data_IF_957386093315
#
_entry.id   IF_957386093315
#
_cell.length_a   1.000
_cell.length_b   1.000
_cell.length_c   1.000
_cell.angle_alpha   90.00
_cell.angle_beta   90.00
_cell.angle_gamma   90.00
#
_symmetry.space_group_name_H-M   'P 1'
#
loop_
_entity.id
_entity.type
_entity.pdbx_description
1 polymer ?
#
# COMPACT_ATOMS: atom_id res chain seq x y z
N UNK A 1 51.49 3.01 -115.36
CA UNK A 1 49.90 2.53 -114.28
C UNK A 1 49.51 1.49 -113.04
N UNK A 2 50.42 0.61 -113.70
CA UNK A 2 50.50 -0.49 -112.34
C UNK A 2 51.41 0.10 -110.80
N UNK A 3 52.09 0.70 -111.21
CA UNK A 3 52.59 1.71 -109.73
C UNK A 3 51.39 2.58 -109.27
N UNK A 4 50.63 3.68 -109.67
CA UNK A 4 49.82 3.78 -109.08
C UNK A 4 48.31 3.14 -108.45
N UNK A 5 48.18 2.22 -109.00
CA UNK A 5 47.16 1.00 -108.50
C UNK A 5 47.38 0.54 -107.11
N UNK A 6 48.88 0.26 -107.30
CA UNK A 6 49.52 -0.33 -106.04
C UNK A 6 49.78 0.27 -104.58
N UNK A 7 50.01 1.68 -105.20
CA UNK A 7 49.90 2.65 -104.30
C UNK A 7 48.63 2.92 -103.54
N UNK A 8 47.37 2.97 -104.62
CA UNK A 8 45.86 3.29 -104.00
C UNK A 8 45.43 1.82 -103.24
N UNK A 9 45.89 0.73 -103.62
CA UNK A 9 45.84 -0.40 -102.75
C UNK A 9 46.15 -0.20 -101.55
N UNK A 10 47.59 0.61 -101.49
CA UNK A 10 48.52 0.30 -100.25
C UNK A 10 47.82 1.36 -98.95
N UNK A 11 47.45 2.66 -99.83
CA UNK A 11 46.77 4.01 -98.90
C UNK A 11 45.46 3.41 -97.94
N UNK A 12 44.07 2.54 -98.95
CA UNK A 12 43.39 1.89 -98.68
C UNK A 12 43.65 1.25 -97.54
N UNK A 13 44.74 0.32 -97.69
CA UNK A 13 44.95 -0.91 -96.70
C UNK A 13 45.21 -0.12 -95.25
N UNK A 14 46.28 0.63 -95.95
CA UNK A 14 46.43 2.02 -94.23
C UNK A 14 44.95 2.60 -93.79
N UNK A 15 44.27 3.00 -94.46
CA UNK A 15 43.46 3.73 -94.37
C UNK A 15 42.06 2.59 -93.15
N UNK A 16 42.14 1.16 -93.90
CA UNK A 16 41.23 0.42 -92.78
C UNK A 16 42.04 0.07 -91.95
N UNK A 17 43.61 -0.37 -91.77
CA UNK A 17 43.95 -0.75 -91.16
C UNK A 17 43.94 0.21 -89.67
N UNK A 18 44.25 1.58 -90.07
CA UNK A 18 44.19 2.68 -88.98
C UNK A 18 42.71 2.85 -88.43
N UNK A 19 41.52 2.79 -89.43
CA UNK A 19 40.30 2.66 -88.97
C UNK A 19 39.66 1.30 -87.56
N UNK A 20 40.32 0.41 -88.36
CA UNK A 20 40.29 -1.00 -87.23
C UNK A 20 41.04 -0.64 -85.57
N UNK A 21 42.10 -0.43 -85.67
CA UNK A 21 42.87 0.24 -84.48
C UNK A 21 41.93 1.49 -84.30
N UNK A 22 41.28 2.40 -84.81
CA UNK A 22 40.88 3.17 -83.60
C UNK A 22 39.43 2.74 -83.72
N UNK A 23 38.52 2.11 -84.07
CA UNK A 23 37.83 0.97 -83.22
C UNK A 23 38.12 0.02 -82.54
N UNK A 24 39.24 -0.70 -82.44
CA UNK A 24 39.72 -1.55 -81.31
C UNK A 24 39.87 -0.40 -80.57
N UNK A 25 40.71 0.89 -80.19
CA UNK A 25 41.47 1.97 -79.27
C UNK A 25 39.72 2.04 -78.68
N UNK A 26 38.67 2.16 -79.54
CA UNK A 26 37.35 2.95 -79.35
C UNK A 26 36.97 1.72 -78.05
N UNK A 27 37.06 0.73 -78.85
CA UNK A 27 36.06 -0.51 -77.71
C UNK A 27 36.69 -1.05 -76.41
N UNK A 28 38.26 -0.53 -76.24
CA UNK A 28 38.94 -0.68 -75.43
C UNK A 28 39.05 0.79 -74.56
N UNK A 29 37.99 1.85 -74.76
CA UNK A 29 38.07 2.84 -74.13
C UNK A 29 36.78 3.17 -73.62
N UNK A 30 35.53 2.05 -74.27
CA UNK A 30 34.49 1.97 -73.30
C UNK A 30 34.39 2.34 -71.96
N UNK A 31 33.72 3.63 -71.31
CA UNK A 31 34.06 3.77 -70.16
C UNK A 31 33.18 2.58 -69.21
N UNK A 32 31.95 1.75 -69.87
CA UNK A 32 31.42 0.84 -69.37
C UNK A 32 32.42 -0.41 -69.33
N UNK A 33 33.36 -0.52 -69.59
CA UNK A 33 34.25 -1.18 -68.97
C UNK A 33 34.94 -1.17 -68.34
N UNK A 34 35.51 -0.06 -67.94
CA UNK A 34 36.32 0.17 -66.39
C UNK A 34 35.33 -0.13 -65.40
N UNK A 35 34.05 0.35 -65.38
CA UNK A 35 32.87 0.32 -64.36
C UNK A 35 32.17 -0.51 -64.02
N UNK A 36 32.51 -2.06 -65.08
CA UNK A 36 31.83 -3.40 -65.02
C UNK A 36 33.17 -4.11 -64.00
N UNK A 37 34.54 -3.75 -64.47
CA UNK A 37 35.31 -4.21 -63.46
C UNK A 37 35.59 -3.45 -62.49
N UNK A 38 35.19 -2.60 -62.14
CA UNK A 38 34.98 -2.37 -60.75
C UNK A 38 33.89 -2.65 -60.36
N UNK A 39 32.88 -2.78 -60.77
CA UNK A 39 31.76 -3.33 -60.26
C UNK A 39 31.91 -4.24 -59.84
N UNK A 40 32.52 -5.62 -60.75
CA UNK A 40 32.67 -6.63 -60.59
C UNK A 40 33.31 -7.16 -59.18
N UNK A 41 34.54 -6.06 -59.19
CA UNK A 41 35.83 -6.21 -58.36
C UNK A 41 34.96 -6.24 -56.80
N UNK A 42 33.91 -4.78 -56.89
CA UNK A 42 32.71 -4.71 -55.88
C UNK A 42 32.05 -5.65 -55.26
N UNK A 43 31.20 -6.47 -56.59
CA UNK A 43 30.59 -7.63 -56.14
C UNK A 43 31.33 -8.98 -55.69
N UNK A 44 32.52 -9.05 -56.21
CA UNK A 44 33.27 -10.39 -55.69
C UNK A 44 33.84 -10.26 -54.18
N UNK A 45 34.08 -8.49 -53.75
CA UNK A 45 33.91 -8.63 -52.51
C UNK A 45 33.31 -8.81 -51.79
N UNK A 46 32.18 -8.18 -51.82
CA UNK A 46 31.02 -8.21 -51.16
C UNK A 46 30.73 -9.95 -51.54
N UNK A 47 30.44 -10.62 -52.20
CA UNK A 47 30.73 -12.23 -52.17
C UNK A 47 31.44 -12.67 -50.89
N UNK A 48 32.72 -12.00 -50.54
CA UNK A 48 33.86 -12.62 -50.22
C UNK A 48 33.18 -11.98 -48.45
N UNK A 49 32.93 -10.91 -48.39
CA UNK A 49 32.46 -10.48 -46.57
C UNK A 49 31.32 -11.11 -46.74
N UNK A 50 30.23 -11.44 -47.37
CA UNK A 50 28.86 -11.69 -47.27
C UNK A 50 29.14 -13.75 -46.60
N UNK A 51 29.83 -13.95 -47.38
CA UNK A 51 30.99 -15.57 -47.00
C UNK A 51 31.33 -15.51 -45.65
N UNK A 52 32.33 -14.66 -44.84
CA UNK A 52 32.77 -14.40 -43.98
C UNK A 52 31.36 -14.02 -42.75
N UNK A 53 31.09 -13.42 -43.11
CA UNK A 53 29.76 -12.85 -41.92
C UNK A 53 29.17 -14.43 -42.04
N UNK A 54 28.47 -15.20 -42.77
CA UNK A 54 28.15 -16.50 -42.66
C UNK A 54 28.94 -17.42 -41.52
N UNK A 55 29.82 -17.25 -41.67
CA UNK A 55 30.87 -18.50 -41.25
C UNK A 55 30.85 -17.90 -40.08
N UNK A 56 30.68 -16.36 -39.73
CA UNK A 56 30.78 -15.96 -37.78
C UNK A 56 29.63 -15.95 -37.64
N UNK A 57 28.42 -16.32 -38.54
CA UNK A 57 27.03 -16.37 -37.76
C UNK A 57 26.89 -17.90 -37.64
N UNK A 58 27.00 -18.98 -38.34
CA UNK A 58 27.24 -20.03 -37.94
C UNK A 58 28.12 -20.34 -36.60
N UNK A 59 29.11 -19.93 -36.03
CA UNK A 59 30.02 -19.97 -35.24
C UNK A 59 29.53 -19.49 -33.97
N UNK A 60 28.60 -18.19 -34.27
CA UNK A 60 28.19 -17.63 -33.13
C UNK A 60 26.51 -18.48 -32.88
N UNK A 61 26.15 -19.27 -33.78
CA UNK A 61 24.64 -19.99 -33.36
C UNK A 61 25.37 -21.08 -32.78
N UNK A 62 26.00 -22.15 -33.40
CA UNK A 62 27.53 -23.48 -32.03
C UNK A 62 27.49 -22.65 -30.61
N UNK A 63 28.16 -22.00 -30.30
CA UNK A 63 28.91 -20.79 -29.35
C UNK A 63 27.21 -20.82 -28.23
N UNK A 64 26.26 -20.69 -29.33
CA UNK A 64 24.52 -19.85 -28.53
C UNK A 64 24.23 -21.62 -28.09
N UNK A 65 24.00 -22.39 -28.84
CA UNK A 65 23.49 -23.91 -28.62
C UNK A 65 24.81 -24.65 -27.43
N UNK A 66 25.82 -24.25 -27.40
CA UNK A 66 26.79 -24.88 -26.27
C UNK A 66 26.62 -23.96 -25.08
N UNK A 67 26.10 -23.23 -25.11
CA UNK A 67 25.44 -22.41 -23.33
C UNK A 67 24.02 -22.84 -23.14
N UNK A 68 23.32 -22.76 -24.49
CA UNK A 68 21.99 -23.51 -23.74
C UNK A 68 22.44 -25.17 -22.75
N UNK A 69 23.57 -25.68 -23.81
CA UNK A 69 23.90 -27.09 -23.31
C UNK A 69 23.89 -27.13 -21.69
N UNK A 70 25.13 -26.24 -21.89
CA UNK A 70 25.66 -25.79 -20.17
C UNK A 70 24.85 -25.47 -19.33
N UNK A 71 23.42 -24.29 -19.70
CA UNK A 71 22.58 -23.76 -18.79
C UNK A 71 21.49 -24.70 -18.45
N UNK A 72 21.00 -25.74 -19.42
CA UNK A 72 20.67 -26.94 -19.34
C UNK A 72 20.93 -27.99 -18.08
N UNK A 73 22.37 -28.36 -18.30
CA UNK A 73 23.16 -29.11 -17.26
C UNK A 73 23.19 -28.59 -15.78
N UNK A 74 23.30 -27.08 -15.73
CA UNK A 74 23.47 -26.46 -14.34
C UNK A 74 21.87 -26.63 -13.94
N UNK A 75 20.56 -26.66 -14.65
CA UNK A 75 19.57 -26.40 -14.27
C UNK A 75 19.02 -28.25 -13.46
N UNK A 76 19.27 -28.71 -14.10
CA UNK A 76 19.38 -30.45 -13.54
C UNK A 76 20.15 -30.96 -12.28
N UNK A 77 21.35 -29.75 -12.05
CA UNK A 77 22.26 -30.00 -11.08
C UNK A 77 21.40 -29.31 -9.90
N UNK A 78 21.04 -28.29 -9.89
CA UNK A 78 20.14 -27.25 -9.37
C UNK A 78 19.27 -27.97 -8.75
N UNK A 79 18.30 -28.04 -9.45
CA UNK A 79 17.12 -29.47 -8.99
C UNK A 79 17.19 -30.91 -8.42
N UNK A 80 18.56 -31.27 -8.73
CA UNK A 80 18.85 -32.48 -7.39
C UNK A 80 19.37 -32.20 -6.37
N UNK A 81 20.27 -31.09 -6.43
CA UNK A 81 20.56 -30.99 -5.15
C UNK A 81 19.42 -30.10 -4.21
N UNK A 82 18.19 -29.70 -4.57
CA UNK A 82 17.11 -28.83 -3.83
C UNK A 82 16.37 -30.57 -3.56
N UNK A 83 16.54 -31.44 -4.53
CA UNK A 83 15.55 -32.30 -4.12
C UNK A 83 16.22 -33.14 -2.55
N UNK A 84 17.84 -33.56 -2.76
CA UNK A 84 18.99 -33.90 -1.89
C UNK A 84 18.87 -33.23 -0.77
N UNK A 85 18.74 -31.78 -0.45
CA UNK A 85 18.40 -30.99 0.56
C UNK A 85 16.55 -31.02 1.12
N UNK A 86 15.79 -31.13 0.06
CA UNK A 86 14.77 -31.27 0.85
C UNK A 86 13.93 -32.62 1.92
N UNK A 87 15.08 -33.31 0.80
CA UNK A 87 14.99 -35.24 1.51
C UNK A 87 15.84 -35.15 2.77
N UNK A 88 17.25 -34.49 2.44
CA UNK A 88 18.00 -34.23 3.88
C UNK A 88 17.09 -33.67 5.36
N UNK A 89 16.36 -32.47 4.80
CA UNK A 89 15.37 -31.56 5.57
C UNK A 89 14.63 -32.36 6.03
N UNK A 90 13.83 -33.16 5.37
CA UNK A 90 12.72 -34.00 6.16
C UNK A 90 12.98 -35.44 7.28
N UNK A 91 14.56 -35.85 6.88
CA UNK A 91 14.89 -37.08 7.78
C UNK A 91 15.43 -35.87 8.87
N UNK A 92 16.73 -35.37 9.03
CA UNK A 92 16.62 -34.43 10.56
C UNK A 92 16.06 -33.73 11.24
N UNK A 93 14.85 -33.34 10.27
CA UNK A 93 14.00 -32.96 11.39
C UNK A 93 12.65 -33.08 10.54
N UNK A 94 11.90 -34.39 11.05
CA UNK A 94 11.10 -34.65 10.84
C UNK A 94 9.92 -34.05 11.44
N UNK A 95 8.89 -33.18 10.55
CA UNK A 95 7.63 -32.59 10.61
C UNK A 95 6.34 -33.14 11.84
N UNK A 96 6.08 -32.65 12.62
CA UNK A 96 5.26 -33.24 13.49
C UNK A 96 3.75 -33.39 12.54
N UNK A 97 3.21 -34.56 12.95
CA UNK A 97 2.17 -35.24 12.20
C UNK A 97 0.67 -33.97 12.71
N UNK A 98 0.68 -33.22 11.84
CA UNK A 98 -0.26 -31.93 12.84
C UNK A 98 -1.68 -32.08 12.43
N UNK A 99 -1.78 -33.36 11.69
CA UNK A 99 -3.29 -33.87 11.61
C UNK A 99 -4.06 -34.13 12.65
N UNK A 100 -2.98 -34.78 13.78
CA UNK A 100 -3.62 -35.14 15.04
C UNK A 100 -4.40 -33.88 15.79
N UNK A 101 -3.55 -32.67 15.43
CA UNK A 101 -4.25 -31.77 15.92
C UNK A 101 -5.68 -31.61 16.00
N UNK A 102 -6.27 -31.82 14.69
CA UNK A 102 -7.34 -31.54 14.33
C UNK A 102 -8.87 -32.39 15.49
N UNK A 103 -8.25 -33.16 16.10
CA UNK A 103 -8.88 -33.80 17.00
C UNK A 103 -9.23 -32.70 18.61
N UNK A 104 -8.35 -31.94 18.86
CA UNK A 104 -8.01 -31.60 19.76
C UNK A 104 -8.53 -30.33 19.60
N UNK A 105 -8.54 -28.92 18.55
CA UNK A 105 -9.08 -28.13 17.79
C UNK A 105 -9.58 -28.13 16.75
N UNK A 106 -11.10 -27.86 16.61
CA UNK A 106 -12.25 -28.08 16.09
C UNK A 106 -12.32 -26.77 15.22
N UNK A 107 -11.27 -25.84 15.16
CA UNK A 107 -11.10 -24.96 13.69
C UNK A 107 -9.94 -25.31 13.00
N UNK A 108 -8.90 -26.62 13.48
CA UNK A 108 -7.53 -26.64 13.21
C UNK A 108 -7.39 -26.42 11.56
N UNK A 109 -8.63 -27.03 10.58
CA UNK A 109 -8.65 -27.11 9.71
C UNK A 109 -8.52 -25.91 8.71
N UNK A 110 -8.93 -24.88 9.08
CA UNK A 110 -9.01 -23.22 8.98
C UNK A 110 -7.88 -22.26 9.36
N UNK A 111 -7.45 -22.98 10.68
CA UNK A 111 -6.04 -22.22 11.26
C UNK A 111 -5.03 -22.71 10.80
N UNK A 112 -5.23 -23.81 10.13
CA UNK A 112 -3.77 -24.39 9.68
C UNK A 112 -3.52 -24.30 8.26
N UNK A 113 -4.48 -23.84 7.42
CA UNK A 113 -4.67 -23.57 6.31
C UNK A 113 -3.21 -22.58 5.72
N UNK A 114 -2.08 -22.93 4.71
CA UNK A 114 -1.57 -22.05 4.37
C UNK A 114 0.25 -21.45 5.28
N UNK A 115 -0.18 -22.23 6.67
CA UNK A 115 0.80 -21.77 7.47
C UNK A 115 2.16 -22.70 7.80
N UNK A 116 2.99 -22.34 8.41
CA UNK A 116 4.77 -22.91 8.50
C UNK A 116 4.08 -23.64 9.93
N UNK A 117 5.01 -24.83 10.02
CA UNK A 117 4.91 -25.46 11.30
C UNK A 117 5.34 -24.76 12.39
N UNK A 118 6.43 -24.09 12.11
CA UNK A 118 6.56 -22.59 13.59
C UNK A 118 5.28 -21.90 13.49
N UNK A 119 4.81 -21.07 12.74
CA UNK A 119 3.16 -20.62 12.78
C UNK A 119 2.20 -21.43 13.79
N UNK A 120 2.15 -22.66 12.94
CA UNK A 120 1.17 -23.71 13.91
C UNK A 120 1.57 -24.27 15.39
N UNK A 121 3.07 -23.90 15.65
CA UNK A 121 3.22 -24.31 16.69
C UNK A 121 2.75 -23.20 17.70
N UNK A 122 3.22 -21.90 17.15
CA UNK A 122 2.42 -20.38 17.83
C UNK A 122 0.66 -20.73 17.86
N UNK A 123 0.17 -20.80 16.74
CA UNK A 123 -1.25 -20.79 16.93
C UNK A 123 -1.29 -22.55 18.31
N UNK A 124 -0.94 -23.02 18.21
CA UNK A 124 -1.55 -24.00 19.18
C UNK A 124 -0.47 -23.48 21.25
N UNK A 125 0.21 -22.91 20.94
CA UNK A 125 0.38 -22.33 22.08
C UNK A 125 -0.62 -20.99 22.50
N UNK A 126 -0.76 -20.66 21.76
CA UNK A 126 -2.17 -19.72 21.91
C UNK A 126 -3.22 -19.58 22.45
N UNK A 127 -3.65 -21.37 21.85
CA UNK A 127 -4.96 -22.21 21.88
C UNK A 127 -4.90 -22.76 23.38
N UNK A 128 -3.82 -22.94 23.70
CA UNK A 128 -3.47 -23.58 25.10
C UNK A 128 -3.41 -22.90 25.74
N UNK A 129 -2.68 -22.01 25.69
CA UNK A 129 -2.49 -20.53 26.49
C UNK A 129 -3.78 -19.97 26.89
N UNK A 130 -4.90 -19.84 25.86
CA UNK A 130 -6.26 -18.97 25.90
C UNK A 130 -6.85 -20.16 26.54
N UNK A 131 -6.73 -21.73 26.56
CA UNK A 131 -7.60 -22.46 27.44
C UNK A 131 -6.81 -22.43 28.98
N UNK A 132 -5.92 -22.42 29.68
CA UNK A 132 -5.00 -21.98 30.72
C UNK A 132 -5.31 -20.65 31.16
N UNK A 133 -5.37 -19.79 30.43
CA UNK A 133 -5.75 -18.03 30.87
C UNK A 133 -7.22 -18.45 31.27
N UNK A 134 -8.00 -18.90 30.96
CA UNK A 134 -9.31 -19.10 31.67
C UNK A 134 -8.95 -19.47 33.15
N UNK A 135 -8.37 -20.01 33.06
CA UNK A 135 -8.12 -21.18 34.35
C UNK A 135 -6.92 -20.51 35.54
N UNK A 136 -6.09 -19.96 35.10
CA UNK A 136 -5.30 -18.49 36.19
C UNK A 136 -5.96 -17.53 36.35
N UNK A 137 -6.85 -17.35 37.72
CA UNK A 137 -7.53 -16.53 38.15
C UNK A 137 -6.58 -15.44 38.72
N UNK A 138 -5.51 -14.99 38.16
CA UNK A 138 -4.78 -13.86 38.76
C UNK A 138 -5.85 -12.62 38.78
N UNK A 139 -6.63 -12.59 39.98
CA UNK A 139 -7.48 -11.56 40.30
C UNK A 139 -6.51 -9.90 40.46
N UNK A 140 -5.07 -9.80 40.20
CA UNK A 140 -4.57 -8.78 39.64
C UNK A 140 -3.65 -8.70 38.57
N UNK A 141 -3.62 -7.88 38.43
CA UNK A 141 -2.10 -7.68 37.15
C UNK A 141 -0.97 -7.46 37.77
N UNK A 142 0.02 -8.58 37.41
CA UNK A 142 1.06 -8.20 38.07
C UNK A 142 2.33 -7.07 37.62
N UNK A 143 2.39 -6.48 38.44
CA UNK A 143 3.60 -5.28 37.70
C UNK A 143 4.72 -5.38 37.35
N UNK A 144 4.66 -6.18 35.61
CA UNK A 144 5.69 -6.33 35.21
C UNK A 144 6.92 -5.51 35.65
N UNK A 145 7.26 -4.79 36.66
CA UNK A 145 8.87 -4.42 36.59
C UNK A 145 9.83 -5.17 36.59
N UNK A 146 9.97 -5.46 34.93
CA UNK A 146 10.66 -5.65 34.73
C UNK A 146 11.45 -5.92 33.37
N UNK A 147 12.63 -4.85 33.05
CA UNK A 147 13.06 -4.50 31.95
C UNK A 147 12.45 -2.48 32.10
N UNK A 148 13.02 -1.88 32.29
CA UNK A 148 13.54 -0.82 31.69
C UNK A 148 14.21 -0.37 30.19
N UNK A 149 14.27 -1.65 29.91
CA UNK A 149 14.53 -2.31 28.50
C UNK A 149 13.57 -2.44 27.36
N UNK A 150 12.34 -2.88 27.56
CA UNK A 150 10.93 -3.06 27.08
C UNK A 150 10.36 -1.25 26.88
N UNK A 151 10.19 -0.69 27.77
CA UNK A 151 9.79 0.77 28.06
C UNK A 151 10.40 1.26 26.83
N UNK A 152 11.40 0.93 25.38
CA UNK A 152 11.81 1.46 24.26
C UNK A 152 10.07 1.26 23.47
N UNK A 153 9.40 0.69 23.36
CA UNK A 153 8.23 0.93 22.75
C UNK A 153 7.28 1.86 23.27
N UNK A 154 7.51 2.99 23.66
CA UNK A 154 6.48 4.59 23.92
C UNK A 154 5.06 4.39 23.99
N UNK A 155 5.04 3.82 24.87
CA UNK A 155 3.21 3.43 25.34
C UNK A 155 3.11 5.18 26.41
N UNK A 156 3.31 6.19 26.00
CA UNK A 156 2.86 7.47 25.89
C UNK A 156 1.54 7.36 26.97
N UNK A 157 0.52 7.06 26.89
CA UNK A 157 -0.40 7.06 27.98
C UNK A 157 -0.35 5.86 29.18
N UNK A 158 0.37 5.26 28.97
CA UNK A 158 0.94 4.37 29.93
C UNK A 158 1.94 5.11 31.24
N UNK A 159 2.75 5.29 30.45
CA UNK A 159 3.91 6.03 30.74
C UNK A 159 3.65 7.39 32.16
N UNK A 160 2.67 8.40 31.05
CA UNK A 160 1.79 9.21 32.23
C UNK A 160 0.96 8.56 33.29
N UNK A 161 0.50 7.65 33.03
CA UNK A 161 -0.01 6.90 34.14
C UNK A 161 0.45 6.54 35.37
N UNK A 162 1.57 6.09 34.93
CA UNK A 162 2.58 5.23 35.86
C UNK A 162 3.58 6.64 37.30
N UNK A 163 3.26 7.45 36.56
CA UNK A 163 4.67 8.83 37.10
C UNK A 163 3.70 8.92 38.34
N UNK A 164 2.77 8.91 38.38
CA UNK A 164 1.48 9.38 39.92
C UNK A 164 1.60 8.35 40.56
N UNK A 165 1.78 7.22 40.68
CA UNK A 165 1.67 5.66 41.64
C UNK A 165 2.92 5.60 42.49
N UNK A 166 3.51 6.55 42.22
CA UNK A 166 4.74 6.96 42.90
C UNK A 166 4.17 6.94 44.97
N UNK A 167 4.60 5.67 45.28
CA UNK A 167 5.02 5.03 46.93
C UNK A 167 4.28 3.67 47.24
N UNK A 168 3.23 3.41 46.96
CA UNK A 168 2.42 1.54 47.84
C UNK A 168 2.10 0.54 46.32
N UNK A 169 2.81 0.11 47.01
CA UNK A 169 2.67 -1.33 46.32
C UNK A 169 0.77 -2.07 45.94
N UNK A 170 0.30 -1.40 45.21
CA UNK A 170 -1.08 -1.46 44.63
C UNK A 170 -1.39 -2.37 44.18
N UNK A 171 -2.03 -3.55 44.35
CA UNK A 171 -2.55 -4.46 43.47
C UNK A 171 -3.23 -4.58 42.33
N UNK A 172 -3.13 -3.76 40.89
CA UNK A 172 -4.62 -3.93 40.54
C UNK A 172 -5.49 -4.39 39.91
N UNK A 173 -6.41 -4.59 40.26
CA UNK A 173 -7.58 -6.05 40.22
C UNK A 173 -7.40 -5.78 38.51
N UNK A 174 -7.64 -7.17 38.28
CA UNK A 174 -8.01 -7.73 36.77
C UNK A 174 -9.49 -7.62 36.78
N UNK A 175 -10.32 -6.73 36.64
CA UNK A 175 -11.71 -7.20 35.95
C UNK A 175 -12.49 -7.78 34.98
N UNK A 176 -11.58 -9.09 34.58
CA UNK A 176 -11.36 -9.53 33.02
C UNK A 176 -12.73 -9.05 32.23
N UNK A 177 -12.62 -7.78 31.88
CA UNK A 177 -13.48 -6.86 31.48
C UNK A 177 -14.14 -7.52 29.65
N UNK A 178 -15.27 -7.96 29.75
CA UNK A 178 -15.87 -8.90 28.60
C UNK A 178 -15.61 -8.05 27.38
N UNK A 179 -15.49 -8.31 26.28
CA UNK A 179 -15.50 -7.88 25.01
C UNK A 179 -16.96 -6.82 25.27
N UNK A 180 -18.07 -7.23 25.13
CA UNK A 180 -18.94 -6.30 24.91
C UNK A 180 -18.82 -5.03 25.72
N UNK A 181 -18.80 -5.63 26.95
CA UNK A 181 -18.51 -4.14 28.03
C UNK A 181 -17.21 -3.06 27.61
N UNK A 182 -16.13 -3.66 26.93
CA UNK A 182 -14.95 -3.07 26.38
C UNK A 182 -15.71 -1.98 25.93
N UNK A 183 -16.31 -2.81 24.20
CA UNK A 183 -17.39 -2.10 23.25
C UNK A 183 -18.20 -1.03 23.57
N UNK A 184 -18.97 -0.82 24.39
CA UNK A 184 -19.93 -0.14 25.01
C UNK A 184 -19.05 0.84 25.59
N UNK A 185 -17.69 0.84 26.72
CA UNK A 185 -17.01 1.54 26.61
C UNK A 185 -16.03 2.92 25.97
N UNK A 186 -15.69 2.19 24.83
CA UNK A 186 -15.12 2.81 23.93
C UNK A 186 -15.96 3.41 23.18
N UNK A 187 -17.17 3.16 22.74
CA UNK A 187 -18.01 3.83 22.16
C UNK A 187 -18.75 5.32 23.03
N UNK A 188 -18.65 4.78 24.52
CA UNK A 188 -19.28 6.16 25.30
C UNK A 188 -18.23 6.70 25.36
N UNK A 189 -16.88 6.79 25.28
CA UNK A 189 -15.51 7.34 24.85
C UNK A 189 -15.72 8.55 23.83
N UNK A 190 -15.54 7.68 22.95
CA UNK A 190 -15.86 8.34 21.45
C UNK A 190 -16.82 9.28 21.53
N UNK A 191 -18.19 9.45 21.94
CA UNK A 191 -19.75 9.82 22.13
C UNK A 191 -19.12 11.06 23.18
N UNK A 192 -19.06 10.89 24.58
CA UNK A 192 -18.43 11.87 25.25
C UNK A 192 -17.88 13.17 24.61
N UNK A 193 -16.30 12.36 23.92
CA UNK A 193 -15.16 13.41 23.42
C UNK A 193 -16.17 14.64 22.31
N UNK A 194 -16.90 13.42 21.37
CA UNK A 194 -17.93 14.39 20.31
C UNK A 194 -18.49 15.17 20.74
N UNK A 195 -19.17 15.07 21.66
CA UNK A 195 -20.30 15.65 22.67
C UNK A 195 -19.45 17.16 23.45
N UNK A 196 -18.27 16.70 24.06
CA UNK A 196 -17.78 18.03 24.82
C UNK A 196 -16.92 19.22 23.31
N UNK A 197 -15.83 18.31 22.43
CA UNK A 197 -15.66 18.96 21.63
C UNK A 197 -16.70 20.11 20.71
N UNK A 198 -18.14 19.52 20.90
CA UNK A 198 -18.81 20.26 20.02
C UNK A 198 -19.49 21.61 20.88
N UNK A 199 -19.19 21.58 22.52
CA UNK A 199 -19.82 22.58 23.69
C UNK A 199 -18.45 23.50 23.19
N UNK A 200 -17.07 23.12 23.42
CA UNK A 200 -15.84 24.00 23.77
C UNK A 200 -16.00 25.13 22.55
N UNK A 201 -16.59 26.49 22.63
CA UNK A 201 -16.37 27.58 22.13
C UNK A 201 -14.95 27.64 21.01
N UNK A 202 -13.96 27.35 21.96
CA UNK A 202 -12.67 26.94 21.27
C UNK A 202 -12.21 25.27 21.14
N UNK A 203 -12.11 24.93 19.95
CA UNK A 203 -11.74 23.83 19.41
C UNK A 203 -9.94 23.38 20.24
N UNK A 204 -10.32 22.92 21.23
CA UNK A 204 -9.02 22.47 21.97
C UNK A 204 -9.29 20.88 21.19
N UNK A 205 -8.15 20.66 20.73
CA UNK A 205 -8.08 19.11 20.40
C UNK A 205 -7.15 18.64 21.37
N UNK A 206 -7.63 18.22 22.03
CA UNK A 206 -7.35 17.27 22.97
C UNK A 206 -7.07 15.94 22.76
N UNK A 207 -5.59 15.24 22.49
CA UNK A 207 -5.22 14.20 22.35
C UNK A 207 -6.56 13.25 22.87
N UNK A 208 -6.49 12.59 22.09
CA UNK A 208 -7.20 10.66 22.65
C UNK A 208 -7.05 10.53 23.75
N UNK A 209 -5.27 10.25 24.55
CA UNK A 209 -4.90 9.62 25.51
C UNK A 209 -5.20 10.59 26.86
N UNK A 210 -5.29 11.87 26.71
CA UNK A 210 -5.21 12.66 27.41
C UNK A 210 -6.41 12.94 27.70
N UNK A 211 -7.62 12.88 26.79
CA UNK A 211 -8.93 12.73 27.15
C UNK A 211 -9.81 11.54 27.93
N UNK A 212 -9.19 10.37 27.59
CA UNK A 212 -9.13 9.27 28.08
C UNK A 212 -9.30 9.04 29.78
N UNK A 213 -8.02 9.19 30.34
CA UNK A 213 -7.93 9.58 31.61
C UNK A 213 -8.82 10.59 32.43
N UNK A 214 -8.89 11.52 31.70
CA UNK A 214 -9.75 12.72 32.42
C UNK A 214 -11.33 12.53 32.35
N UNK A 215 -11.57 11.74 31.17
CA UNK A 215 -12.97 11.25 31.14
C UNK A 215 -12.84 9.75 32.09
N UNK A 216 -12.29 9.10 32.55
CA UNK A 216 -12.63 7.97 33.38
C UNK A 216 -12.47 8.64 34.59
N UNK A 217 -11.33 9.61 35.33
CA UNK A 217 -11.78 10.21 36.52
C UNK A 217 -12.85 10.76 36.85
N UNK A 218 -13.31 12.02 35.53
CA UNK A 218 -14.91 12.49 36.14
C UNK A 218 -16.04 11.22 36.07
N UNK A 219 -16.33 10.21 35.61
CA UNK A 219 -17.11 9.40 35.43
C UNK A 219 -16.84 8.83 36.97
N UNK A 220 -15.88 8.13 36.70
CA UNK A 220 -16.05 7.55 38.26
C UNK A 220 -15.24 8.33 39.83
N UNK A 221 -15.44 9.52 39.51
CA UNK A 221 -14.75 10.25 40.82
C UNK A 221 -13.83 9.79 41.48
N UNK A 222 -13.10 9.47 41.15
CA UNK A 222 -11.75 8.60 41.44
C UNK A 222 -10.85 8.14 40.45
N UNK A 223 -9.14 8.80 40.73
CA UNK A 223 -8.51 8.57 40.12
C UNK A 223 -7.37 7.39 40.25
N UNK A 224 -8.18 6.56 41.01
CA UNK A 224 -7.56 4.58 41.58
C UNK A 224 -8.50 4.11 40.94
N UNK A 225 -9.57 4.18 40.83
CA UNK A 225 -10.55 3.20 39.67
C UNK A 225 -10.26 3.81 38.31
N UNK A 226 -10.20 5.28 38.08
CA UNK A 226 -9.54 5.44 37.01
C UNK A 226 -8.53 4.45 36.30
N UNK A 227 -7.44 4.53 36.73
CA UNK A 227 -6.07 3.98 36.63
C UNK A 227 -6.38 2.61 36.57
N UNK A 228 -7.18 1.75 37.31
CA UNK A 228 -7.10 0.44 37.63
C UNK A 228 -8.40 0.04 35.85
N UNK A 229 -9.30 0.91 35.61
CA UNK A 229 -9.59 0.88 34.41
C UNK A 229 -8.64 1.01 33.06
N UNK A 230 -7.70 1.79 33.25
CA UNK A 230 -7.00 1.94 32.01
C UNK A 230 -6.28 0.47 31.75
N UNK A 231 -5.81 0.40 32.98
CA UNK A 231 -5.36 -1.17 32.82
C UNK A 231 -5.61 -2.23 32.63
N UNK A 232 -7.49 -2.40 32.91
CA UNK A 232 -8.52 -3.12 32.34
C UNK A 232 -8.18 -2.96 30.61
N UNK A 233 -8.59 -1.73 30.36
CA UNK A 233 -8.66 -1.33 28.71
C UNK A 233 -7.92 -1.88 27.97
N UNK A 234 -6.15 -1.71 28.68
CA UNK A 234 -5.19 -1.94 27.69
C UNK A 234 -5.35 -3.56 27.58
N UNK A 235 -5.58 -4.32 28.74
CA UNK A 235 -5.73 -5.73 28.72
C UNK A 235 -6.76 -6.39 27.85
N UNK A 236 -7.86 -5.85 28.18
CA UNK A 236 -9.22 -6.30 26.82
C UNK A 236 -8.34 -5.31 25.28
N UNK A 237 -7.72 -4.86 24.55
CA UNK A 237 -7.41 -4.03 23.81
C UNK A 237 -6.76 -4.91 23.18
N UNK A 238 -5.61 -5.84 23.89
CA UNK A 238 -4.85 -6.55 23.77
C UNK A 238 -5.35 -8.02 23.57
N UNK A 239 -6.44 -8.73 23.92
CA UNK A 239 -7.22 -9.45 23.81
C UNK A 239 -7.89 -9.74 22.47
N UNK A 240 -8.74 -8.20 22.63
CA UNK A 240 -9.42 -7.97 21.29
C UNK A 240 -9.14 -7.72 20.10
N UNK A 241 -7.93 -7.59 19.93
CA UNK A 241 -7.17 -6.79 18.58
C UNK A 241 -7.54 -7.30 17.02
N UNK A 242 -7.94 -8.54 17.44
CA UNK A 242 -8.85 -9.50 16.02
C UNK A 242 -10.56 -7.96 15.81
N UNK A 243 -10.98 -7.45 16.68
CA UNK A 243 -11.63 -6.76 16.40
C UNK A 243 -11.29 -5.09 15.89
N UNK A 244 -12.01 -4.86 14.34
CA UNK A 244 -11.56 -3.76 14.31
C UNK A 244 -11.47 -2.08 14.75
N UNK A 245 -13.14 -1.94 15.61
CA UNK A 245 -13.38 -0.98 16.48
C UNK A 245 -12.51 -0.84 17.71
N UNK A 246 -12.49 -1.79 18.19
CA UNK A 246 -11.43 -1.91 19.30
C UNK A 246 -9.74 -1.45 19.12
N UNK A 247 -9.89 -2.24 17.64
CA UNK A 247 -7.96 -2.30 17.54
C UNK A 247 -7.02 -0.74 17.08
N UNK A 248 -8.66 -0.08 16.36
CA UNK A 248 -8.77 1.24 15.95
C UNK A 248 -8.21 2.06 16.84
N UNK A 249 -9.41 2.16 18.39
CA UNK A 249 -8.79 2.81 19.15
C UNK A 249 -7.65 2.42 19.84
N UNK A 250 -7.22 1.37 20.02
CA UNK A 250 -6.13 0.91 20.86
C UNK A 250 -4.82 1.70 19.83
N UNK A 251 -5.08 1.69 19.03
CA UNK A 251 -3.63 1.81 17.84
C UNK A 251 -3.67 3.69 17.70
N UNK A 252 -5.02 4.33 17.96
CA UNK A 252 -5.18 5.64 18.34
C UNK A 252 -4.83 6.43 19.56
N UNK A 253 -4.62 5.41 20.49
CA UNK A 253 -4.60 5.90 22.11
C UNK A 253 -2.90 4.94 22.13
N UNK A 254 -2.27 4.59 21.57
CA UNK A 254 -1.03 4.14 21.27
C UNK A 254 0.12 5.39 20.63
N UNK A 255 -0.90 5.96 19.58
CA UNK A 255 -0.22 6.88 18.63
C UNK A 255 0.20 6.69 17.59
N UNK A 256 -0.17 5.35 17.68
CA UNK A 256 0.54 4.39 16.10
C UNK A 256 -0.39 4.60 14.73
N UNK A 257 -2.11 5.52 15.00
CA UNK A 257 -2.60 5.73 14.10
C UNK A 257 -2.97 7.02 14.34
N UNK A 258 -3.51 7.97 13.88
CA UNK A 258 -4.07 9.45 14.22
C UNK A 258 -5.37 9.35 14.58
N UNK A 259 -6.03 9.73 15.08
CA UNK A 259 -7.22 10.24 15.63
C UNK A 259 -8.15 10.46 14.28
N UNK A 260 -7.76 11.32 13.49
CA UNK A 260 -8.48 11.88 12.55
C UNK A 260 -8.42 10.70 11.81
N UNK A 261 -8.35 9.44 11.38
CA UNK A 261 -8.50 8.48 10.81
C UNK A 261 -10.43 8.12 11.14
N UNK A 262 -10.46 8.35 12.61
CA UNK A 262 -11.85 7.72 13.00
C UNK A 262 -12.76 8.71 12.44
N UNK A 263 -12.67 9.97 12.57
CA UNK A 263 -13.15 11.09 12.30
C UNK A 263 -13.76 11.00 11.10
N UNK A 264 -12.48 10.76 9.94
CA UNK A 264 -12.68 10.89 8.55
C UNK A 264 -13.71 9.35 8.25
N UNK A 265 -13.85 8.58 8.86
CA UNK A 265 -14.25 7.21 8.93
C UNK A 265 -16.25 7.43 9.36
N UNK A 266 -16.15 8.00 10.36
CA UNK A 266 -17.40 8.34 10.39
C UNK A 266 -18.22 9.41 9.50
N UNK A 267 -17.20 9.92 9.06
CA UNK A 267 -17.61 11.82 7.87
C UNK A 267 -17.89 11.20 6.79
N UNK A 268 -17.13 9.53 6.76
CA UNK A 268 -17.89 9.02 5.11
C UNK A 268 -19.10 8.28 5.19
N UNK A 269 -19.17 7.71 6.95
CA UNK A 269 -20.64 6.80 7.07
C UNK A 269 -21.60 8.36 7.22
N UNK A 270 -21.51 9.11 7.42
CA UNK A 270 -22.70 10.23 7.13
C UNK A 270 -22.73 10.80 5.96
N UNK A 271 -22.10 11.25 5.26
CA UNK A 271 -22.11 11.34 4.09
C UNK A 271 -22.85 10.73 3.14
N UNK A 272 -22.12 9.43 3.17
CA UNK A 272 -23.51 8.24 2.47
C UNK A 272 -24.72 7.86 2.50
N UNK A 273 -24.86 8.32 4.02
CA UNK A 273 -26.15 8.27 4.96
C UNK A 273 -26.83 9.05 4.51
N UNK A 274 -26.30 10.80 4.35
CA UNK A 274 -27.12 11.52 3.84
C UNK A 274 -27.54 11.46 2.95
N UNK A 275 -26.67 11.27 1.66
CA UNK A 275 -26.81 10.98 0.28
C UNK A 275 -28.00 10.02 0.37
N UNK A 276 -28.28 8.98 0.79
CA UNK A 276 -29.14 8.04 0.80
C UNK A 276 -30.69 8.42 1.08
N UNK A 277 -30.36 9.17 2.56
CA UNK A 277 -31.34 10.28 2.85
C UNK A 277 -32.50 11.31 1.46
N UNK A 278 -31.49 11.71 1.09
CA UNK A 278 -31.80 12.96 0.31
C UNK A 278 -32.87 12.12 -1.55
N UNK A 279 -32.18 10.81 -1.58
CA UNK A 279 -32.57 10.04 -2.62
C UNK A 279 -33.88 9.49 -2.10
N UNK A 280 -34.54 9.54 -0.93
CA UNK A 280 -35.56 9.11 -0.46
C UNK A 280 -37.08 9.83 -1.15
N UNK A 281 -38.11 9.79 -1.53
CA UNK A 281 -38.62 10.96 -2.14
C UNK A 281 -39.32 10.82 -0.86
N UNK A 282 -39.72 12.51 -0.33
CA UNK A 282 -40.75 12.54 0.54
C UNK A 282 -41.70 12.11 1.32
N UNK A 283 -41.47 10.67 1.69
CA UNK A 283 -42.91 9.86 2.22
C UNK A 283 -43.39 10.78 3.51
N UNK A 284 -44.58 11.02 3.01
CA UNK A 284 -45.47 11.70 3.54
C UNK A 284 -45.93 11.40 5.15
N UNK A 285 -45.51 11.63 6.05
CA UNK A 285 -45.24 12.40 7.26
C UNK A 285 -45.37 10.70 8.25
N UNK A 286 -45.43 9.56 7.96
CA UNK A 286 -46.19 8.46 8.80
C UNK A 286 -45.91 7.00 7.93
N UNK A 287 -44.81 6.84 7.07
CA UNK A 287 -43.65 5.67 7.11
C UNK A 287 -42.88 5.90 7.54
N UNK A 288 -42.45 5.33 8.71
CA UNK A 288 -41.34 5.26 9.10
C UNK A 288 -40.39 4.23 8.80
N UNK A 289 -40.60 4.17 7.56
CA UNK A 289 -39.25 2.83 6.50
C UNK A 289 -39.17 4.42 5.40
N UNK A 290 -37.67 4.71 5.71
CA UNK A 290 -37.13 5.16 4.58
C UNK A 290 -36.24 3.82 3.73
N UNK A 291 -37.31 3.69 2.72
CA UNK A 291 -36.48 2.54 1.66
C UNK A 291 -36.42 3.22 0.20
N UNK A 292 -35.19 2.89 0.00
CA UNK A 292 -35.08 2.88 -1.26
C UNK A 292 -34.80 1.52 -2.20
N UNK A 293 -34.75 2.28 -3.41
CA UNK A 293 -34.75 0.54 -4.59
C UNK A 293 -32.82 0.02 -4.15
N UNK A 294 -32.42 -0.83 -4.58
CA UNK A 294 -31.20 -1.40 -4.82
C UNK A 294 -31.09 -0.83 -5.79
N UNK A 295 -31.35 -0.48 -6.98
CA UNK A 295 -30.82 -0.12 -8.14
C UNK A 295 -30.29 1.60 -8.24
N UNK A 296 -31.49 2.49 -6.77
CA UNK A 296 -30.94 3.49 -6.50
C UNK A 296 -29.37 3.52 -5.41
N UNK A 297 -29.45 2.86 -4.85
CA UNK A 297 -28.14 2.47 -3.60
C UNK A 297 -26.80 1.87 -4.59
N UNK A 298 -27.22 1.10 -5.95
CA UNK A 298 -26.21 1.07 -7.00
C UNK A 298 -25.62 2.49 -7.43
N UNK A 299 -26.82 3.47 -7.78
CA UNK A 299 -26.47 4.39 -8.50
C UNK A 299 -26.00 5.36 -7.51
N UNK A 300 -26.18 6.37 -6.26
CA UNK A 300 -26.13 6.22 -5.36
C UNK A 300 -23.71 5.76 -5.02
N UNK A 301 -23.53 4.72 -5.26
CA UNK A 301 -22.45 4.29 -4.36
C UNK A 301 -21.29 4.45 -6.18
N UNK A 302 -21.86 4.56 -7.31
CA UNK A 302 -21.15 5.22 -8.23
C UNK A 302 -21.14 6.37 -8.47
N UNK A 303 -22.42 7.82 -7.81
CA UNK A 303 -22.28 9.37 -7.79
C UNK A 303 -20.69 9.18 -6.72
N UNK A 304 -21.20 8.63 -5.59
CA UNK A 304 -20.11 9.17 -4.43
C UNK A 304 -18.63 8.20 -4.73
N UNK A 305 -18.16 7.40 -5.64
CA UNK A 305 -17.20 7.07 -5.78
C UNK A 305 -17.19 6.77 -7.16
N UNK A 306 -17.27 7.42 -8.26
CA UNK A 306 -17.05 7.29 -9.69
C UNK A 306 -15.81 6.75 -9.84
N UNK A 307 -15.20 6.42 -9.03
CA UNK A 307 -13.35 5.69 -9.91
C UNK A 307 -13.55 4.09 -9.32
N UNK A 308 -14.77 3.76 -8.61
CA UNK A 308 -15.04 2.22 -7.75
C UNK A 308 -15.38 1.40 -9.44
N UNK A 309 -15.40 0.05 -9.17
CA UNK A 309 -15.30 -0.94 -10.69
C UNK A 309 -16.52 -1.12 -10.02
N UNK A 310 -17.23 -1.77 -10.98
CA UNK A 310 -18.43 -2.75 -10.86
C UNK A 310 -18.39 -3.88 -9.79
N UNK A 311 -17.37 -4.75 -9.99
CA UNK A 311 -17.06 -4.94 -9.26
C UNK A 311 -16.68 -5.02 -7.55
N UNK A 312 -15.78 -4.08 -7.27
CA UNK A 312 -15.94 -3.25 -6.05
C UNK A 312 -17.70 -2.78 -5.51
N UNK A 313 -18.28 -2.45 -6.28
CA UNK A 313 -19.90 -2.24 -5.87
C UNK A 313 -20.70 -3.35 -6.06
N UNK A 314 -20.21 -4.24 -6.69
CA UNK A 314 -21.12 -5.26 -6.12
C UNK A 314 -20.57 -6.65 -5.43
N UNK A 315 -19.64 -6.21 -4.29
CA UNK A 315 -19.31 -6.70 -3.08
C UNK A 315 -19.76 -6.08 -2.06
N UNK A 316 -20.05 -4.51 -2.21
CA UNK A 316 -21.11 -3.63 -1.11
C UNK A 316 -22.46 -4.42 -1.38
N UNK A 317 -23.04 -4.91 -2.47
CA UNK A 317 -24.85 -5.07 -2.44
C UNK A 317 -24.47 -6.41 -1.90
N UNK A 318 -23.46 -7.36 -1.79
CA UNK A 318 -23.82 -8.34 -1.31
C UNK A 318 -23.22 -8.77 0.25
N UNK A 319 -22.51 -7.46 0.37
CA UNK A 319 -22.36 -7.31 1.97
C UNK A 319 -23.56 -6.58 2.00
N UNK A 320 -24.67 -5.64 2.07
CA UNK A 320 -25.64 -5.23 2.15
C UNK A 320 -26.76 -6.37 2.15
N UNK A 321 -27.25 -6.79 1.32
CA UNK A 321 -27.96 -8.12 1.29
C UNK A 321 -27.33 -9.05 2.15
N UNK A 322 -26.37 -9.52 2.93
CA UNK A 322 -26.23 -10.10 4.24
C UNK A 322 -26.65 -9.86 5.36
N UNK A 323 -26.32 -8.29 5.37
CA UNK A 323 -26.84 -7.76 6.45
C UNK A 323 -28.15 -7.46 7.12
N UNK A 324 -28.89 -7.13 5.90
CA UNK A 324 -30.28 -6.98 5.84
C UNK A 324 -31.27 -8.62 5.80
N UNK A 325 -30.42 -9.83 5.08
CA UNK A 325 -30.88 -10.63 5.16
C UNK A 325 -32.25 -11.17 4.43
N UNK A 326 -31.93 -10.20 2.92
CA UNK A 326 -32.49 -9.75 2.21
C UNK A 326 -31.87 -9.98 0.49
N UNK A 327 -32.27 -10.48 -0.42
CA UNK A 327 -31.58 -10.73 -1.93
C UNK A 327 -32.25 -9.57 -2.50
N UNK A 328 -31.63 -9.24 -3.25
CA UNK A 328 -31.99 -7.95 -4.36
C UNK A 328 -32.77 -8.74 -5.61
N UNK A 329 -32.81 -9.70 -5.37
CA UNK A 329 -33.78 -10.36 -6.62
C UNK A 329 -35.22 -10.90 -5.86
N UNK A 330 -34.95 -10.95 -4.34
CA UNK A 330 -36.75 -11.41 -3.88
C UNK A 330 -37.07 -9.72 -3.50
N UNK A 331 -36.71 -9.14 -2.92
CA UNK A 331 -37.47 -7.69 -2.26
C UNK A 331 -36.69 -6.38 -3.35
N UNK A 332 -37.13 -5.68 -3.72
CA UNK A 332 -36.76 -4.91 -4.26
C UNK A 332 -36.23 -3.58 -3.67
N UNK A 333 -37.18 -3.45 -2.60
CA UNK A 333 -37.13 -2.46 -1.59
C UNK A 333 -36.12 -2.73 -0.86
N UNK A 334 -35.12 -1.71 -0.18
CA UNK A 334 -34.38 -1.61 0.86
C UNK A 334 -34.26 -0.61 1.67
N UNK A 335 -33.98 -1.42 3.21
CA UNK A 335 -34.49 -0.58 4.32
C UNK A 335 -32.88 0.24 4.86
N UNK A 336 -32.59 1.45 4.37
CA UNK A 336 -30.93 1.12 3.72
C UNK A 336 -30.59 1.90 5.90
N UNK A 337 -31.37 2.15 6.63
CA UNK A 337 -31.30 2.58 7.75
C UNK A 337 -30.69 1.51 8.19
N UNK A 338 -31.10 0.42 8.27
CA UNK A 338 -30.59 -0.66 9.22
C UNK A 338 -29.12 -1.11 8.59
N UNK A 339 -29.02 -0.66 7.86
CA UNK A 339 -27.35 -1.17 7.32
C UNK A 339 -25.82 -0.29 8.32
N UNK A 340 -26.78 1.16 8.54
CA UNK A 340 -25.76 1.64 9.54
C UNK A 340 -25.97 1.86 11.38
N UNK A 341 -26.93 0.50 11.25
CA UNK A 341 -27.08 0.19 12.81
C UNK A 341 -25.59 -1.03 13.43
N UNK A 342 -25.82 -0.64 14.57
CA UNK A 342 -25.18 -1.12 15.31
C UNK A 342 -25.05 -2.26 16.15
N UNK A 343 -24.91 -3.52 16.28
CA UNK A 343 -25.26 -4.59 17.09
C UNK A 343 -25.30 -3.97 18.56
N UNK A 344 -25.53 -5.17 19.49
CA UNK A 344 -25.82 -4.33 21.08
C UNK A 344 -23.95 -4.97 21.51
N UNK A 345 -23.21 -5.08 20.94
CA UNK A 345 -22.07 -5.07 21.03
C UNK A 345 -20.77 -4.17 20.73
N UNK A 346 -21.81 -2.87 19.62
CA UNK A 346 -21.12 -1.83 19.17
C UNK A 346 -20.42 -2.15 17.47
N UNK A 347 -20.69 -3.18 16.95
CA UNK A 347 -19.88 -3.62 15.76
C UNK A 347 -20.94 -3.33 14.67
N UNK A 348 -20.09 -2.85 13.21
CA UNK A 348 -21.00 -2.18 12.99
C UNK A 348 -21.29 -3.46 11.77
N UNK A 349 -22.05 -3.74 10.47
CA UNK A 349 -22.92 -4.50 9.79
C UNK A 349 -21.24 -4.67 8.71
N UNK A 350 -22.02 -6.22 8.27
CA UNK A 350 -20.58 -6.06 6.76
C UNK A 350 -20.65 -4.75 5.88
N UNK A 351 -21.73 -4.69 5.21
CA UNK A 351 -21.45 -3.58 4.60
C UNK A 351 -20.60 -1.89 4.96
N UNK A 352 -20.88 -1.57 5.52
CA UNK A 352 -20.00 -0.21 6.47
C UNK A 352 -18.36 -0.78 6.83
N UNK A 353 -18.24 -2.05 7.15
CA UNK A 353 -17.05 -3.31 7.14
C UNK A 353 -16.27 -2.85 5.43
N UNK A 354 -16.88 -3.29 4.40
CA UNK A 354 -16.61 -3.53 3.00
C UNK A 354 -16.39 -1.85 2.72
N UNK A 355 -17.39 -1.07 2.99
CA UNK A 355 -16.75 0.12 2.54
C UNK A 355 -15.28 1.07 3.29
N UNK A 356 -15.47 0.51 4.48
CA UNK A 356 -13.88 0.92 5.25
C UNK A 356 -12.87 -0.20 4.44
N UNK A 357 -12.99 -1.09 4.26
CA UNK A 357 -12.17 -1.75 3.19
C UNK A 357 -11.41 -1.33 1.98
N UNK A 358 -12.73 -0.86 1.12
CA UNK A 358 -12.62 -0.29 -0.09
C UNK A 358 -11.58 1.73 0.37
N UNK A 359 -12.17 2.04 0.88
CA UNK A 359 -11.67 3.11 1.23
C UNK A 359 -10.33 2.77 1.50
N UNK A 360 -9.75 1.90 2.44
CA UNK A 360 -8.13 1.90 2.59
C UNK A 360 -7.59 1.23 1.49
N UNK A 361 -8.21 0.26 0.35
CA UNK A 361 -7.20 -0.38 -0.89
C UNK A 361 -7.32 1.23 -1.69
N UNK A 362 -8.15 1.88 -1.37
CA UNK A 362 -7.87 3.24 -2.53
C UNK A 362 -7.04 4.48 -2.27
N UNK A 363 -6.96 4.65 -0.77
CA UNK A 363 -5.65 4.81 -0.19
C UNK A 363 -4.74 4.21 -0.44
N UNK A 364 -4.61 3.06 -0.40
CA UNK A 364 -3.23 2.43 -0.58
C UNK A 364 -2.97 2.45 -2.06
N UNK A 365 -3.70 2.28 -2.94
CA UNK A 365 -3.76 2.80 -4.61
C UNK A 365 -3.31 4.40 -4.46
N UNK A 366 -3.75 4.83 -4.28
CA UNK A 366 -3.47 6.22 -4.34
C UNK A 366 -2.23 6.75 -3.84
N UNK A 367 -1.42 5.85 -2.83
CA UNK A 367 -0.48 6.40 -2.44
C UNK A 367 0.58 5.68 -3.12
N UNK A 368 0.24 4.67 -3.82
CA UNK A 368 1.70 3.59 -4.61
C UNK A 368 1.75 4.35 -6.04
N UNK A 369 0.71 4.85 -6.12
CA UNK A 369 0.71 5.81 -7.43
C UNK A 369 1.70 7.03 -7.37
N UNK A 370 1.37 7.80 -6.03
CA UNK A 370 2.26 8.70 -5.71
C UNK A 370 3.93 8.46 -5.54
N UNK A 371 4.19 7.22 -4.87
CA UNK A 371 4.97 6.15 -4.95
C UNK A 371 5.90 5.69 -5.99
N UNK A 372 5.38 5.62 -6.79
CA UNK A 372 5.95 5.73 -8.32
C UNK A 372 6.65 6.68 -9.10
N UNK A 373 5.91 7.88 -8.94
CA UNK A 373 6.59 9.10 -9.21
C UNK A 373 7.92 9.41 -9.19
N UNK A 374 7.69 9.35 -7.46
CA UNK A 374 8.77 9.54 -6.45
C UNK A 374 9.77 8.16 -6.55
N UNK A 375 9.52 6.92 -6.78
CA UNK A 375 10.88 6.52 -7.10
C UNK A 375 11.96 6.94 -8.17
N UNK A 376 13.49 6.95 -7.35
CA UNK A 376 14.27 7.55 -7.95
C UNK A 376 15.18 8.58 -7.52
N UNK A 377 14.25 9.17 -6.49
CA UNK A 377 14.84 10.32 -5.81
C UNK A 377 15.06 9.75 -4.16
N UNK A 378 16.25 9.92 -3.86
CA UNK A 378 16.85 9.41 -2.51
C UNK A 378 16.09 10.16 -1.38
N UNK A 379 16.20 12.09 -1.74
CA UNK A 379 15.76 12.65 -1.10
C UNK A 379 14.63 14.10 -2.17
N UNK A 380 13.65 13.82 -1.16
CA UNK A 380 12.20 14.46 -2.32
C UNK A 380 11.88 16.01 -1.77
N UNK A 381 12.02 17.14 -2.73
CA UNK A 381 11.85 18.37 -1.94
C UNK A 381 10.39 18.89 -2.60
N UNK A 382 9.72 19.91 -1.82
CA UNK A 382 8.41 19.89 -1.60
C UNK A 382 7.89 19.94 -3.20
N UNK A 383 8.57 20.88 -3.91
CA UNK A 383 8.11 21.13 -5.63
C UNK A 383 8.18 19.59 -6.39
N UNK A 384 8.80 18.49 -5.85
CA UNK A 384 8.38 17.09 -6.36
C UNK A 384 7.43 16.82 -6.11
N UNK A 385 7.02 16.91 -4.69
CA UNK A 385 5.80 15.65 -4.05
C UNK A 385 4.94 16.83 -4.16
N UNK A 386 5.07 17.83 -4.85
CA UNK A 386 3.68 18.98 -4.94
C UNK A 386 3.52 18.27 -6.47
N UNK A 387 4.48 18.10 -7.37
CA UNK A 387 4.12 17.95 -8.78
C UNK A 387 3.60 16.16 -8.70
N UNK A 388 4.39 15.48 -8.07
CA UNK A 388 4.01 13.83 -7.79
C UNK A 388 2.42 13.98 -7.63
N UNK A 389 1.64 14.89 -6.05
CA UNK A 389 0.42 14.63 -5.94
C UNK A 389 -0.32 15.14 -7.50
N UNK A 390 -0.41 16.34 -7.73
CA UNK A 390 -0.52 17.16 -8.92
C UNK A 390 -0.79 16.19 -10.34
N UNK A 391 0.10 15.50 -10.42
CA UNK A 391 0.07 14.28 -11.51
C UNK A 391 -1.19 13.75 -11.27
N UNK A 392 -1.38 12.67 -9.96
CA UNK A 392 -1.92 11.69 -9.57
C UNK A 392 -3.67 12.61 -9.29
N UNK A 393 -3.63 13.54 -8.65
CA UNK A 393 -4.96 14.13 -8.51
C UNK A 393 -4.82 15.50 -8.95
N UNK A 394 -5.44 15.71 -10.38
CA UNK A 394 -5.28 16.97 -10.86
C UNK A 394 -5.98 17.99 -10.41
N UNK A 395 -7.56 17.54 -9.56
CA UNK A 395 -8.63 18.04 -9.19
C UNK A 395 -8.28 18.56 -7.54
N UNK A 396 -7.03 18.64 -6.77
CA UNK A 396 -7.27 18.20 -5.47
C UNK A 396 -6.62 19.80 -5.34
N UNK A 397 -7.66 20.47 -3.98
CA UNK A 397 -7.73 21.70 -4.11
C UNK A 397 -6.67 22.25 -3.39
N UNK A 398 -6.32 23.64 -3.50
CA UNK A 398 -4.91 24.35 -2.97
C UNK A 398 -5.11 24.31 -0.99
N UNK A 399 -5.83 23.83 -0.66
CA UNK A 399 -5.88 24.11 0.41
C UNK A 399 -5.22 22.71 0.92
N UNK A 400 -5.96 21.47 0.20
CA UNK A 400 -5.86 20.26 0.87
C UNK A 400 -4.38 19.63 0.01
N UNK A 401 -4.00 20.33 -0.58
CA UNK A 401 -2.30 20.34 -1.25
C UNK A 401 -1.63 20.84 -0.29
N UNK A 402 -1.87 21.61 0.39
CA UNK A 402 -0.66 22.50 1.52
C UNK A 402 -0.79 21.91 2.91
N UNK A 403 -2.41 20.83 2.76
CA UNK A 403 -1.96 20.32 4.43
C UNK A 403 -1.22 19.23 4.08
N UNK A 404 -1.11 18.84 3.15
CA UNK A 404 -0.01 17.38 2.41
C UNK A 404 1.35 17.84 2.68
N UNK A 405 1.60 18.88 2.15
CA UNK A 405 2.74 19.24 2.53
C UNK A 405 3.22 19.91 3.84
N UNK A 406 2.15 20.48 4.43
CA UNK A 406 2.67 20.74 5.68
C UNK A 406 2.61 19.55 6.85
N UNK A 407 2.02 18.30 5.99
CA UNK A 407 2.25 17.05 6.83
C UNK A 407 3.29 16.44 6.80
N UNK A 408 3.83 16.33 5.40
CA UNK A 408 4.43 15.64 5.10
C UNK A 408 6.53 16.40 5.68
N UNK A 409 5.71 17.14 5.33
CA UNK A 409 7.15 18.34 5.92
C UNK A 409 7.47 19.11 7.15
N UNK A 410 6.24 18.83 7.81
CA UNK A 410 6.83 19.49 8.96
C UNK A 410 6.67 20.82 9.37
N UNK A 411 5.92 21.85 8.20
CA UNK A 411 6.20 23.10 8.18
C UNK A 411 5.49 23.75 9.85
N UNK A 412 4.39 23.52 10.09
CA UNK A 412 3.85 23.64 11.52
C UNK A 412 4.83 23.73 12.45
N UNK A 413 5.45 22.53 12.73
CA UNK A 413 6.73 22.96 13.71
C UNK A 413 8.32 23.29 13.95
N UNK A 414 8.21 23.74 12.91
CA UNK A 414 9.25 24.98 12.38
C UNK A 414 8.93 26.37 12.54
N UNK A 415 7.81 26.87 12.32
CA UNK A 415 7.02 28.17 12.76
C UNK A 415 6.96 28.09 14.81
N UNK A 416 6.58 27.54 15.36
CA UNK A 416 7.00 27.34 16.63
C UNK A 416 8.07 27.12 17.22
N UNK A 417 8.65 26.48 16.50
CA UNK A 417 10.79 26.71 17.59
C UNK A 417 11.00 28.07 16.34
N UNK A 418 10.58 28.49 15.75
CA UNK A 418 11.27 29.83 15.44
C UNK A 418 10.99 31.27 16.06
N UNK A 419 9.95 30.58 17.21
CA UNK A 419 9.53 32.25 17.77
C UNK A 419 9.31 31.83 19.48
N UNK A 420 10.73 33.78 20.23
CA UNK A 420 11.66 33.46 21.31
C UNK A 420 12.73 33.12 21.42
N UNK A 421 13.68 33.23 20.72
CA UNK A 421 15.00 33.91 21.85
C UNK A 421 16.49 33.95 20.56
N UNK A 422 16.06 33.78 19.49
CA UNK A 422 17.55 33.06 18.69
C UNK A 422 17.72 34.09 17.31
N UNK A 423 16.84 35.29 16.92
CA UNK A 423 16.68 35.98 16.05
C UNK A 423 18.18 36.97 15.28
N UNK A 424 18.72 37.08 16.57
CA UNK A 424 19.91 37.85 16.36
C UNK A 424 21.26 37.66 15.47
N UNK A 425 21.65 36.95 15.75
CA UNK A 425 22.98 36.09 15.75
C UNK A 425 23.30 35.25 14.56
N UNK A 426 22.32 34.69 13.53
CA UNK A 426 22.75 33.56 13.00
C UNK A 426 21.99 33.37 11.43
N UNK A 427 21.75 34.86 10.54
CA UNK A 427 21.48 34.82 9.68
C UNK A 427 21.64 33.97 8.55
N UNK A 428 23.22 33.85 8.37
CA UNK A 428 23.62 33.06 7.19
C UNK A 428 23.95 31.26 7.09
N UNK A 429 24.10 30.87 8.45
CA UNK A 429 23.64 29.05 8.49
C UNK A 429 22.20 28.99 8.56
N UNK A 430 21.23 29.93 8.78
CA UNK A 430 19.79 29.44 9.19
C UNK A 430 19.48 29.71 7.55
N UNK A 431 20.39 30.83 6.48
CA UNK A 431 19.52 29.92 4.68
C UNK A 431 20.57 28.74 4.57
N UNK A 432 21.51 28.50 5.01
CA UNK A 432 21.76 27.10 4.82
C UNK A 432 21.10 26.01 5.45
N UNK A 433 20.58 26.27 6.50
CA UNK A 433 19.81 25.27 6.78
C UNK A 433 18.56 25.06 6.39
N UNK A 434 17.84 26.36 6.35
CA UNK A 434 16.78 26.67 5.64
C UNK A 434 16.46 25.96 4.02
N UNK A 435 17.62 26.08 3.43
CA UNK A 435 17.97 25.99 1.96
C UNK A 435 18.00 23.66 2.53
N UNK A 436 18.81 23.73 3.35
CA UNK A 436 18.70 21.70 3.58
C UNK A 436 17.23 21.24 4.15
N UNK A 437 16.61 22.18 4.75
CA UNK A 437 15.34 21.95 5.39
C UNK A 437 14.12 21.03 4.42
N UNK A 438 14.07 21.35 3.40
CA UNK A 438 13.35 21.27 2.51
C UNK A 438 13.42 19.61 1.17
N UNK A 439 14.12 18.75 2.29
CA UNK A 439 14.38 17.22 1.50
C UNK A 439 14.11 16.55 2.76
N UNK A 440 13.14 15.42 1.98
CA UNK A 440 13.03 14.39 3.34
C UNK A 440 13.04 13.83 2.67
N UNK A 441 13.64 12.24 3.13
CA UNK A 441 14.04 10.89 2.89
C UNK A 441 12.60 10.13 2.32
N UNK A 442 12.61 9.39 1.29
CA UNK A 442 11.63 9.17 0.73
C UNK A 442 11.16 7.97 1.49
N UNK A 443 11.65 6.97 1.93
CA UNK A 443 10.91 6.11 3.15
C UNK A 443 9.98 6.77 4.27
N UNK A 444 10.58 8.21 4.54
CA UNK A 444 10.06 8.84 5.83
C UNK A 444 9.05 9.50 5.19
N UNK A 445 8.94 9.77 3.95
CA UNK A 445 7.43 10.42 3.59
C UNK A 445 6.66 9.25 3.35
N UNK A 446 6.67 8.25 2.58
CA UNK A 446 5.85 6.74 2.34
C UNK A 446 5.62 6.72 3.99
N UNK A 447 6.17 6.47 4.60
CA UNK A 447 5.61 5.65 5.84
C UNK A 447 4.28 6.85 6.70
N UNK A 448 5.14 8.67 6.28
CA UNK A 448 3.85 9.34 6.78
C UNK A 448 2.65 9.50 6.26
N UNK A 449 3.16 8.96 4.40
CA UNK A 449 1.33 9.04 3.86
C UNK A 449 0.84 7.84 4.31
N UNK A 450 1.17 7.08 4.30
CA UNK A 450 0.51 5.63 5.31
C UNK A 450 -0.20 5.97 6.12
N UNK A 451 0.60 6.17 7.35
CA UNK A 451 0.14 7.26 8.28
C UNK A 451 -1.14 7.95 8.23
N UNK A 452 -1.20 8.80 7.32
CA UNK A 452 -1.95 10.13 7.32
C UNK A 452 -3.28 9.72 7.26
N UNK A 453 -3.90 10.06 8.09
CA UNK A 453 -5.76 9.88 8.10
C UNK A 453 -6.31 10.99 6.84
N UNK A 454 -6.27 11.59 6.46
CA UNK A 454 -6.42 12.86 5.56
C UNK A 454 -5.61 12.26 4.63
N UNK A 455 -5.51 11.66 3.94
CA UNK A 455 -5.52 11.41 2.02
C UNK A 455 -6.24 10.30 2.08
N UNK A 456 -6.92 11.30 0.76
CA UNK A 456 -7.95 10.64 0.11
C UNK A 456 -9.15 11.43 0.36
N UNK A 457 -9.88 11.99 -0.65
CA UNK A 457 -10.73 13.65 -0.37
C UNK A 457 -12.16 12.77 0.58
#
# INVERSE_FOLDING_TARGET
MHSNLLMQCRRQLLIWIKSLIDTECAYTKVELREDFDKLKLECDNLKNETSFLRTNFLELIDNCKFLIDQTTEILIERDNYYSEWEFSRNILTPRPDWNKCSHLITQWKNLSLGKTSEQLVDILINEINHENMEKKDTEYFSMMINNKNELSQKNMFIEQLCIDISSEEKFIKNRHMRRRITGLLIKEIWSNKLFDENRLEEKTNIKLTDYVFDYLTKRFNSKEIAIEICYNIKDACNRYQNRYEINLFWQILTGQIEENVYYYEMKEFARILQYLIKLCPHSSSQSLLSTIRWSDLVTALHELYPNWTNERISLLIIAAERDLKQSSKERNDLEFLLLFTEDDEGHIGEFLMTIRQQLKLDKIEYIEKIKDLLIGYPLISINQFKQAVELVDPNISKEELQRYINWVFELEKISLTSNKEAILSKTNENIQLIKQIQKRDFEEIILRLECCSCFMH
#
